data_IF_844363822984
#
_entry.id   IF_844363822984
#
_cell.length_a   1.000
_cell.length_b   1.000
_cell.length_c   1.000
_cell.angle_alpha   90.00
_cell.angle_beta   90.00
_cell.angle_gamma   90.00
#
_symmetry.space_group_name_H-M   'P 1'
#
loop_
_entity.id
_entity.type
_entity.pdbx_description
1 polymer ?
#
# COMPACT_ATOMS: atom_id res chain seq x y z
N UNK A 1 7.12 -0.50 27.11
CA UNK A 1 6.29 -0.83 26.08
C UNK A 1 5.18 0.11 26.12
N UNK A 2 4.96 0.86 24.82
CA UNK A 2 3.53 2.04 24.92
C UNK A 2 2.28 1.14 24.74
N UNK A 3 1.19 1.34 24.71
CA UNK A 3 0.04 0.70 24.57
C UNK A 3 -0.01 0.68 23.33
N UNK A 4 0.75 1.71 22.02
CA UNK A 4 0.83 1.43 20.58
C UNK A 4 1.76 0.75 19.99
N UNK A 5 2.74 0.60 20.42
CA UNK A 5 4.01 -0.30 20.37
C UNK A 5 3.29 -2.06 20.17
N UNK A 6 2.49 -2.11 21.48
CA UNK A 6 1.78 -3.63 21.56
C UNK A 6 0.89 -3.60 20.47
N UNK A 7 0.07 -2.70 20.16
CA UNK A 7 -1.13 -2.97 19.26
C UNK A 7 -0.88 -3.11 17.84
N UNK A 8 0.40 -2.01 17.39
CA UNK A 8 0.93 -2.23 15.78
C UNK A 8 2.13 -3.68 16.02
N UNK A 9 2.38 -4.11 16.97
CA UNK A 9 2.93 -5.85 16.69
C UNK A 9 2.51 -6.78 16.88
N UNK A 10 1.18 -6.77 17.89
CA UNK A 10 1.03 -8.01 18.51
C UNK A 10 -1.17 -8.25 17.80
N UNK A 11 -1.52 -7.27 17.70
CA UNK A 11 -3.60 -6.70 17.82
C UNK A 11 -3.91 -6.87 16.54
N UNK A 12 -2.64 -6.13 15.58
CA UNK A 12 -3.09 -5.65 14.37
C UNK A 12 -2.88 -6.95 12.80
N UNK A 13 -4.18 -6.94 12.26
CA UNK A 13 -4.37 -7.93 11.46
C UNK A 13 -4.41 -7.12 9.97
N UNK A 14 -3.40 -7.83 9.40
CA UNK A 14 -3.88 -7.26 7.64
C UNK A 14 -4.70 -6.76 6.96
N UNK A 15 -5.71 -7.52 7.49
CA UNK A 15 -7.53 -7.07 7.11
C UNK A 15 -7.99 -5.40 8.03
N UNK A 16 -7.08 -4.99 8.64
CA UNK A 16 -7.22 -3.83 9.63
C UNK A 16 -6.64 -2.83 8.56
N UNK A 17 -5.48 -2.97 8.30
CA UNK A 17 -4.35 -2.08 7.59
C UNK A 17 -4.94 -2.44 6.31
N UNK A 18 -5.80 -2.78 5.32
CA UNK A 18 -6.53 -2.82 4.40
C UNK A 18 -7.66 -1.77 4.48
N UNK A 19 -8.76 -1.98 5.78
CA UNK A 19 -9.60 -1.18 6.05
C UNK A 19 -9.45 0.00 6.39
N UNK A 20 -8.27 0.76 6.71
CA UNK A 20 -7.86 1.61 6.46
C UNK A 20 -7.37 2.53 5.44
N UNK A 21 -6.97 1.64 4.62
CA UNK A 21 -6.21 1.96 3.40
C UNK A 21 -8.17 2.48 2.54
N UNK A 22 -8.71 1.21 2.41
CA UNK A 22 -9.96 1.83 1.78
C UNK A 22 -11.09 2.80 2.24
N UNK A 23 -10.85 3.42 3.66
CA UNK A 23 -11.54 3.93 4.24
C UNK A 23 -10.76 5.54 3.76
N UNK A 24 -9.80 5.33 3.73
CA UNK A 24 -9.10 6.89 3.43
C UNK A 24 -9.43 7.08 1.54
N UNK A 25 -9.53 6.01 0.51
CA UNK A 25 -9.63 6.20 -0.95
C UNK A 25 -10.89 6.56 -0.70
N UNK A 26 -12.11 5.72 -0.30
CA UNK A 26 -13.13 6.22 -0.26
C UNK A 26 -14.61 7.26 -0.02
N UNK A 27 -13.14 7.72 1.53
CA UNK A 27 -14.22 8.38 2.42
C UNK A 27 -15.66 7.85 2.35
N UNK A 28 -15.57 6.87 2.38
CA UNK A 28 -17.21 6.26 2.58
C UNK A 28 -17.49 5.05 2.68
N UNK A 29 -18.12 4.64 4.58
CA UNK A 29 -18.36 3.09 4.96
C UNK A 29 -19.19 2.28 3.94
N UNK A 30 -19.69 2.60 3.25
CA UNK A 30 -20.48 1.54 2.04
C UNK A 30 -19.85 1.24 1.28
N UNK A 31 -18.86 2.18 0.60
CA UNK A 31 -17.80 2.02 -0.86
C UNK A 31 -16.66 1.25 -0.01
N UNK A 32 -15.92 1.61 0.68
CA UNK A 32 -15.30 0.80 1.51
C UNK A 32 -15.46 -0.51 1.63
N UNK A 33 -16.95 -0.94 1.87
CA UNK A 33 -17.53 -2.33 2.54
C UNK A 33 -17.92 -2.84 1.14
N UNK A 34 -17.82 -2.46 0.07
CA UNK A 34 -18.20 -2.80 -1.19
C UNK A 34 -16.85 -3.26 -1.82
N UNK A 35 -15.83 -2.25 -1.77
CA UNK A 35 -14.18 -2.80 -2.06
C UNK A 35 -13.95 -4.16 -1.47
N UNK A 36 -13.86 -4.04 -0.05
CA UNK A 36 -13.25 -4.95 0.56
C UNK A 36 -14.55 -6.28 0.42
N UNK A 37 -15.42 -6.62 -0.37
CA UNK A 37 -16.55 -7.95 0.18
C UNK A 37 -17.05 -7.73 0.95
N UNK A 38 -17.06 -6.83 1.87
CA UNK A 38 -17.88 -7.19 3.23
C UNK A 38 -19.18 -6.33 3.58
N UNK A 39 -19.50 -6.33 4.51
CA UNK A 39 -20.81 -5.62 4.71
C UNK A 39 -20.35 -3.95 5.50
N UNK A 40 -21.22 -3.19 5.39
CA UNK A 40 -20.61 -2.02 5.99
C UNK A 40 -21.28 -1.79 7.33
N UNK A 41 -21.70 -2.94 8.43
CA UNK A 41 -21.68 -2.64 9.50
C UNK A 41 -20.25 -3.68 10.29
N UNK A 42 -19.77 -4.56 8.80
CA UNK A 42 -18.66 -5.19 9.61
C UNK A 42 -17.42 -4.09 9.80
N UNK A 43 -17.40 -3.03 8.49
CA UNK A 43 -16.32 -2.20 8.26
C UNK A 43 -16.38 -1.30 9.35
N UNK A 44 -17.94 -0.70 9.57
CA UNK A 44 -17.80 0.14 11.29
C UNK A 44 -17.73 -1.10 12.31
N UNK A 45 -17.98 -2.10 12.55
CA UNK A 45 -17.12 -2.90 13.40
C UNK A 45 -16.14 -2.96 13.87
N UNK A 46 -15.24 -2.85 12.83
CA UNK A 46 -13.86 -3.19 12.32
C UNK A 46 -12.57 -1.66 12.71
N UNK A 47 -13.65 -0.83 11.96
CA UNK A 47 -13.11 0.65 12.78
C UNK A 47 -13.12 0.70 14.32
N UNK A 48 -14.02 0.54 14.62
CA UNK A 48 -14.55 0.88 15.99
C UNK A 48 -13.59 0.16 16.60
N UNK A 49 -13.40 -1.42 16.60
CA UNK A 49 -12.17 -2.14 17.24
C UNK A 49 -10.49 -1.74 17.17
N UNK A 50 -10.48 -1.23 16.04
CA UNK A 50 -8.74 -0.55 16.21
C UNK A 50 -8.74 0.59 16.69
N UNK A 51 -9.92 1.36 16.65
CA UNK A 51 -10.15 2.64 17.48
C UNK A 51 -9.78 2.57 18.49
N UNK A 52 -10.33 1.26 19.06
CA UNK A 52 -10.78 0.94 20.79
C UNK A 52 -9.14 0.69 21.35
N UNK A 53 -8.36 -0.58 20.61
CA UNK A 53 -7.28 -0.90 20.52
C UNK A 53 -6.11 0.49 20.52
N UNK A 54 -6.13 1.02 19.95
CA UNK A 54 -5.15 2.71 20.04
C UNK A 54 -5.69 3.26 20.80
N UNK A 55 -6.99 3.25 21.06
CA UNK A 55 -7.38 4.35 22.59
C UNK A 55 -7.51 5.49 22.01
N UNK A 56 -7.73 5.71 20.02
CA UNK A 56 -7.40 6.96 19.39
C UNK A 56 -8.88 6.91 18.37
N UNK A 57 -9.53 7.83 18.23
CA UNK A 57 -10.36 8.19 17.05
C UNK A 57 -9.56 8.33 15.56
N UNK A 58 -9.53 7.52 14.71
CA UNK A 58 -8.83 7.48 13.58
C UNK A 58 -9.66 8.22 12.12
N UNK A 59 -10.95 8.31 12.50
CA UNK A 59 -11.79 8.68 11.41
C UNK A 59 -13.00 8.79 12.02
N UNK A 60 -13.51 11.12 11.21
CA UNK A 60 -14.75 11.25 11.99
C UNK A 60 -15.68 11.07 11.04
N UNK A 61 -16.84 10.70 11.14
CA UNK A 61 -18.34 10.88 10.32
C UNK A 61 -18.37 12.34 10.53
N UNK A 62 -19.09 12.60 9.12
CA UNK A 62 -19.54 13.78 8.90
C UNK A 62 -20.96 14.23 7.57
N UNK A 63 -21.09 15.14 7.58
CA UNK A 63 -22.03 15.18 6.17
C UNK A 63 -21.62 14.68 5.08
N UNK A 64 -20.40 14.79 5.14
CA UNK A 64 -19.69 14.77 3.85
C UNK A 64 -18.72 13.84 3.85
N UNK A 65 -19.20 12.72 4.51
CA UNK A 65 -18.35 11.75 4.68
C UNK A 65 -17.86 11.02 5.78
N UNK A 66 -16.38 10.39 5.59
CA UNK A 66 -15.09 9.98 6.60
C UNK A 66 -14.15 10.41 5.89
N UNK A 67 -13.44 11.43 7.02
CA UNK A 67 -12.21 11.39 6.90
C UNK A 67 -11.36 11.51 8.21
N UNK A 68 -10.09 11.12 7.54
CA UNK A 68 -9.13 10.76 8.98
C UNK A 68 -8.57 12.04 9.71
N UNK A 69 -8.60 11.46 10.55
CA UNK A 69 -7.80 12.48 12.03
C UNK A 69 -6.23 12.34 11.67
N UNK A 70 -5.90 13.03 12.62
CA UNK A 70 -4.57 13.44 12.53
C UNK A 70 -3.55 11.96 12.32
N UNK A 71 -4.18 11.28 13.92
CA UNK A 71 -3.85 10.13 13.76
C UNK A 71 -4.28 9.18 12.91
N UNK A 72 -5.22 9.02 12.26
CA UNK A 72 -5.81 8.63 10.59
C UNK A 72 -4.87 8.33 9.74
N UNK A 73 -4.55 9.41 9.49
CA UNK A 73 -3.46 10.13 8.59
C UNK A 73 -2.10 9.13 8.40
N UNK A 74 -1.28 9.62 9.89
CA UNK A 74 -0.44 8.47 10.25
C UNK A 74 -0.36 6.97 10.31
N UNK A 75 -1.97 6.65 10.50
CA UNK A 75 -1.87 5.28 10.17
C UNK A 75 -2.55 4.66 9.26
N UNK A 76 -2.71 5.64 8.21
CA UNK A 76 -3.16 4.98 6.58
C UNK A 76 -1.87 4.84 6.18
N UNK A 77 -0.93 6.05 6.53
CA UNK A 77 0.26 6.36 5.99
C UNK A 77 1.23 4.94 6.33
N UNK A 78 1.43 4.19 7.69
CA UNK A 78 1.45 2.98 8.13
C UNK A 78 1.12 1.87 6.92
N UNK A 79 0.13 1.66 7.63
CA UNK A 79 -0.90 1.02 6.78
C UNK A 79 -0.50 0.95 5.08
N UNK A 80 -0.50 1.48 4.60
CA UNK A 80 0.26 1.51 3.00
C UNK A 80 1.29 1.08 3.00
N UNK A 81 2.56 1.07 3.52
CA UNK A 81 3.86 1.06 3.70
C UNK A 81 3.81 -0.12 3.89
N UNK A 82 3.47 -0.90 5.00
CA UNK A 82 3.22 -2.74 5.17
C UNK A 82 2.49 -3.16 3.84
N UNK A 83 1.30 -2.58 3.42
CA UNK A 83 1.02 -3.09 2.72
C UNK A 83 1.66 -3.52 0.76
N UNK A 84 2.30 -2.37 0.95
CA UNK A 84 3.60 -2.34 -0.14
C UNK A 84 4.64 -3.31 -0.18
N UNK A 85 4.88 -3.26 1.20
CA UNK A 85 6.30 -4.43 1.88
C UNK A 85 5.58 -5.95 1.40
N UNK A 86 4.36 -6.60 1.71
CA UNK A 86 3.51 -7.45 1.39
C UNK A 86 3.15 -7.93 -0.14
N UNK A 87 3.12 -6.54 -0.50
CA UNK A 87 2.53 -7.50 -2.21
C UNK A 87 4.17 -7.16 -2.73
N UNK A 88 5.12 -6.73 -2.08
CA UNK A 88 6.44 -6.62 -3.05
C UNK A 88 7.36 -7.81 -3.11
N UNK A 89 6.98 -8.66 -1.50
CA UNK A 89 7.62 -9.77 -1.17
C UNK A 89 6.30 -11.08 -1.48
N UNK A 90 5.45 -10.88 -1.77
CA UNK A 90 4.73 -12.03 -2.75
C UNK A 90 4.87 -11.84 -4.28
N UNK A 91 5.53 -10.58 -4.55
CA UNK A 91 5.55 -10.62 -5.97
C UNK A 91 7.44 -11.57 -6.38
N UNK A 92 7.91 -10.75 -5.49
CA UNK A 92 9.51 -11.45 -5.52
C UNK A 92 9.35 -13.39 -5.29
N UNK A 93 8.49 -13.31 -4.02
CA UNK A 93 7.93 -15.34 -3.67
C UNK A 93 7.37 -15.87 -5.10
N UNK A 94 6.55 -15.54 -5.45
CA UNK A 94 6.01 -15.93 -7.03
C UNK A 94 6.94 -15.27 -7.96
N UNK A 95 8.15 -15.26 -8.44
CA UNK A 95 9.14 -14.94 -9.68
C UNK A 95 10.43 -16.15 -9.03
N UNK A 96 10.31 -16.45 -7.64
CA UNK A 96 11.26 -17.43 -7.56
C UNK A 96 10.62 -19.06 -7.85
N UNK A 97 9.16 -18.96 -7.16
CA UNK A 97 8.48 -20.10 -7.44
C UNK A 97 8.72 -19.89 -9.08
N UNK A 98 8.19 -19.05 -10.05
CA UNK A 98 7.85 -19.48 -11.15
C UNK A 98 9.81 -19.59 -12.00
N UNK A 99 10.70 -19.62 -11.51
CA UNK A 99 12.10 -19.65 -12.19
C UNK A 99 12.20 -18.43 -12.61
N UNK A 100 11.47 -17.43 -12.49
CA UNK A 100 11.91 -15.91 -13.24
C UNK A 100 12.71 -14.95 -12.51
N UNK A 101 13.75 -15.16 -12.23
CA UNK A 101 14.82 -14.82 -11.13
C UNK A 101 14.94 -13.44 -12.07
N UNK A 102 14.82 -12.19 -10.91
CA UNK A 102 15.18 -11.10 -11.59
C UNK A 102 14.54 -10.59 -12.22
N UNK A 103 13.10 -9.92 -11.84
CA UNK A 103 12.35 -9.12 -12.56
C UNK A 103 12.40 -7.74 -11.39
N UNK A 104 12.50 -6.65 -12.26
CA UNK A 104 12.68 -5.39 -11.87
C UNK A 104 11.66 -4.50 -12.98
N UNK A 105 10.75 -4.02 -12.18
CA UNK A 105 10.11 -2.53 -12.68
C UNK A 105 9.96 -1.20 -12.40
N UNK A 106 10.56 -0.49 -13.63
CA UNK A 106 10.83 0.43 -13.51
C UNK A 106 10.01 1.48 -14.04
N UNK A 107 9.56 2.61 -13.18
CA UNK A 107 8.53 3.59 -13.90
C UNK A 107 9.81 4.31 -14.00
N UNK A 108 10.10 5.06 -15.72
CA UNK A 108 10.56 6.61 -16.03
C UNK A 108 9.89 7.56 -16.78
N UNK A 109 10.24 8.69 -15.93
CA UNK A 109 9.39 9.91 -16.62
C UNK A 109 10.25 9.87 -18.37
N UNK A 110 9.60 10.80 -19.45
CA UNK A 110 9.90 10.63 -20.69
C UNK A 110 11.28 11.05 -20.84
N UNK A 111 11.59 12.08 -19.89
CA UNK A 111 12.60 13.02 -20.16
C UNK A 111 14.48 12.19 -19.72
N UNK A 112 14.31 11.04 -19.20
CA UNK A 112 14.75 10.71 -18.20
C UNK A 112 15.29 9.09 -19.26
N UNK A 113 14.60 8.72 -19.91
CA UNK A 113 14.33 7.05 -20.67
C UNK A 113 15.65 7.39 -21.23
N UNK A 114 16.13 8.38 -22.51
CA UNK A 114 17.19 8.02 -23.63
C UNK A 114 18.48 7.56 -22.67
N UNK A 115 18.96 7.85 -21.93
CA UNK A 115 20.24 8.76 -21.40
C UNK A 115 20.61 7.57 -19.89
N UNK A 116 19.76 8.17 -18.81
CA UNK A 116 19.71 7.20 -17.82
C UNK A 116 19.30 5.90 -17.37
N UNK A 117 18.29 5.78 -18.04
CA UNK A 117 17.54 4.60 -17.87
C UNK A 117 18.07 3.52 -18.93
N UNK A 118 18.73 3.67 -20.13
CA UNK A 118 19.84 2.82 -20.60
C UNK A 118 21.00 2.57 -20.12
N UNK A 119 21.35 3.38 -19.74
CA UNK A 119 22.75 2.98 -18.97
C UNK A 119 22.60 1.80 -17.69
N UNK A 120 21.22 2.23 -17.02
CA UNK A 120 21.16 1.71 -15.73
C UNK A 120 20.87 0.35 -15.81
N UNK A 121 20.17 0.17 -17.26
CA UNK A 121 19.51 -1.51 -17.10
C UNK A 121 20.77 -2.01 -18.02
N UNK A 122 21.57 -1.61 -19.04
CA UNK A 122 23.01 -2.30 -19.39
C UNK A 122 23.79 -2.24 -18.30
N UNK A 123 24.13 -1.79 -17.47
CA UNK A 123 24.83 -2.12 -15.84
C UNK A 123 24.46 -3.44 -15.21
N UNK A 124 22.76 -3.14 -15.16
CA UNK A 124 22.19 -3.79 -14.43
C UNK A 124 22.28 -5.79 -15.14
N UNK A 125 21.95 -5.73 -16.70
CA UNK A 125 22.21 -6.55 -17.49
C UNK A 125 23.42 -7.43 -17.51
N UNK A 126 24.11 -6.45 -17.36
CA UNK A 126 25.99 -6.51 -16.85
C UNK A 126 25.89 -7.46 -15.57
N UNK A 127 25.43 -7.19 -14.90
CA UNK A 127 25.35 -7.97 -13.33
C UNK A 127 24.77 -8.89 -13.49
N UNK A 128 23.41 -9.17 -13.71
CA UNK A 128 22.73 -10.18 -14.06
C UNK A 128 21.71 -10.47 -15.43
N UNK A 129 22.75 -11.17 -16.13
CA UNK A 129 21.85 -11.32 -17.16
C UNK A 129 20.99 -11.53 -17.45
N UNK A 130 20.06 -12.57 -16.64
CA UNK A 130 18.90 -12.88 -16.63
C UNK A 130 17.66 -12.18 -15.90
N UNK A 131 18.55 -11.22 -15.46
CA UNK A 131 16.78 -9.92 -14.95
C UNK A 131 16.26 -9.86 -16.23
N UNK A 132 14.98 -9.84 -16.07
CA UNK A 132 13.92 -8.98 -16.97
C UNK A 132 13.20 -7.46 -16.17
N UNK A 133 14.00 -6.80 -17.11
CA UNK A 133 13.32 -5.17 -16.92
C UNK A 133 12.45 -4.90 -17.66
N UNK A 134 11.25 -4.82 -16.70
CA UNK A 134 10.60 -3.74 -17.11
C UNK A 134 10.37 -2.18 -17.23
N UNK A 135 10.08 -1.39 -18.12
CA UNK A 135 9.98 0.06 -18.52
C UNK A 135 8.62 0.65 -18.37
N UNK A 136 8.19 1.17 -17.35
CA UNK A 136 6.85 1.92 -17.68
C UNK A 136 7.11 3.08 -18.29
N UNK A 137 6.91 3.83 -18.80
CA UNK A 137 6.95 5.63 -19.45
C UNK A 137 5.85 6.06 -18.61
N UNK A 138 5.76 7.32 -18.17
CA UNK A 138 4.88 7.75 -17.50
C UNK A 138 4.68 9.40 -17.06
N UNK A 139 3.95 10.10 -16.67
CA UNK A 139 3.99 11.65 -15.89
C UNK A 139 3.70 10.77 -14.37
N UNK A 140 4.00 11.84 -13.68
CA UNK A 140 4.11 11.81 -12.26
C UNK A 140 3.09 11.20 -11.77
N UNK A 141 1.97 11.63 -12.55
CA UNK A 141 0.38 11.14 -11.92
C UNK A 141 0.44 9.71 -12.31
N UNK A 142 0.42 9.05 -12.81
CA UNK A 142 0.64 7.89 -13.75
C UNK A 142 1.83 6.86 -13.09
N UNK A 143 3.07 7.14 -12.73
CA UNK A 143 3.71 6.49 -11.97
C UNK A 143 3.83 6.30 -10.62
N UNK A 144 3.25 7.55 -9.75
CA UNK A 144 3.16 7.15 -8.89
C UNK A 144 1.65 6.80 -8.20
N UNK A 145 1.90 6.00 -7.53
CA UNK A 145 0.45 5.50 -7.10
C UNK A 145 -0.70 6.15 -6.07
N UNK A 146 -1.87 6.46 -6.79
CA UNK A 146 -2.55 7.18 -5.74
C UNK A 146 -3.02 6.98 -4.40
#
# INVERSE_FOLDING_TARGET
>A
MSKIDRVLRSNLKLRHLQLLVALDQFRHLGRAAEFLAVTQPAVSKTLAEIERMLDMTLFERSTRGTEPTAAGVSMVRFARSVLAGFERTRDEMAAEASGTRGRTSVGAMVVATPVLLARAVEQLKARSAQTTVLVEEGDLTRLLPK
#
